data_IF_023669460909
#
_entry.id   IF_023669460909
#
_cell.length_a   1.000
_cell.length_b   1.000
_cell.length_c   1.000
_cell.angle_alpha   90.00
_cell.angle_beta   90.00
_cell.angle_gamma   90.00
#
_symmetry.space_group_name_H-M   'P 1'
#
loop_
_entity.id
_entity.type
_entity.pdbx_description
1 polymer ?
#
# COMPACT_ATOMS: atom_id res chain seq x y z
N UNK A 1 -6.42 4.43 5.68
CA UNK A 1 -6.55 3.03 5.56
C UNK A 1 -5.49 2.58 5.16
N UNK A 2 -5.17 1.46 6.11
CA UNK A 2 -3.81 1.25 6.71
C UNK A 2 -3.05 -0.04 5.23
N UNK A 3 -1.87 0.56 4.48
CA UNK A 3 -1.01 -0.57 4.28
C UNK A 3 -1.01 -1.47 4.93
N UNK A 4 -1.32 -2.66 3.98
CA UNK A 4 -1.37 -4.38 5.11
C UNK A 4 -0.10 -4.92 5.17
N UNK A 5 0.36 -5.89 6.08
CA UNK A 5 1.85 -5.90 6.49
C UNK A 5 1.92 -7.63 7.10
N UNK A 6 2.25 -8.52 5.88
CA UNK A 6 2.50 -9.58 6.40
C UNK A 6 3.75 -10.10 6.93
N UNK A 7 3.42 -9.93 8.40
CA UNK A 7 4.11 -10.27 9.62
C UNK A 7 4.89 -11.63 9.68
N UNK A 8 4.63 -12.53 8.91
CA UNK A 8 5.24 -13.87 8.61
C UNK A 8 6.57 -13.65 7.61
N UNK A 9 6.35 -12.72 6.57
CA UNK A 9 7.80 -12.34 6.07
C UNK A 9 8.70 -11.29 6.26
N UNK A 10 7.79 -10.55 7.19
CA UNK A 10 8.58 -9.01 7.57
C UNK A 10 9.45 -9.62 8.99
N UNK A 11 10.89 -8.80 8.55
CA UNK A 11 12.09 -9.06 9.16
C UNK A 11 12.53 -8.18 9.96
N UNK A 12 11.28 -7.28 10.12
CA UNK A 12 11.88 -6.04 11.25
C UNK A 12 12.68 -4.80 11.26
N UNK A 13 12.98 -5.25 9.77
CA UNK A 13 14.33 -4.06 9.15
C UNK A 13 14.07 -2.36 8.98
N UNK A 14 12.93 -2.23 9.45
CA UNK A 14 12.46 -0.64 9.73
C UNK A 14 12.51 0.08 8.51
N UNK A 15 13.35 -0.18 6.92
CA UNK A 15 13.38 0.47 6.15
C UNK A 15 11.99 1.42 5.58
N UNK A 16 10.87 0.77 6.02
CA UNK A 16 9.35 0.84 5.62
C UNK A 16 9.13 1.99 6.68
N UNK A 17 9.52 2.61 7.52
CA UNK A 17 9.85 3.89 8.91
C UNK A 17 10.65 4.86 8.44
N UNK A 18 12.09 3.96 7.63
CA UNK A 18 12.89 5.39 6.89
C UNK A 18 11.87 5.95 5.18
N UNK A 19 11.32 5.27 4.25
CA UNK A 19 10.64 5.63 3.86
C UNK A 19 9.45 6.37 3.29
N UNK A 20 8.44 5.82 4.54
CA UNK A 20 7.22 7.39 4.46
C UNK A 20 7.46 8.16 4.72
N UNK A 21 6.89 8.96 4.17
CA UNK A 21 6.68 10.19 4.48
C UNK A 21 5.92 11.12 5.37
N UNK A 22 4.88 10.17 5.44
CA UNK A 22 4.11 10.36 6.52
C UNK A 22 3.55 9.60 7.65
N UNK A 23 5.20 8.83 8.05
CA UNK A 23 4.95 8.33 9.50
C UNK A 23 3.99 7.12 9.58
N UNK A 24 4.10 6.51 8.78
CA UNK A 24 2.41 5.22 9.35
C UNK A 24 3.12 4.15 9.75
N UNK A 25 4.45 4.03 9.81
CA UNK A 25 5.08 2.93 10.16
C UNK A 25 5.73 3.48 11.64
N UNK A 26 5.59 2.57 12.68
CA UNK A 26 7.11 3.03 13.59
C UNK A 26 7.62 1.58 14.18
N UNK A 27 8.87 1.47 14.87
CA UNK A 27 9.24 0.54 15.81
C UNK A 27 9.33 0.90 17.08
N UNK A 28 8.58 -0.47 17.38
CA UNK A 28 8.79 -0.72 18.86
C UNK A 28 9.19 -1.77 19.53
N UNK A 29 10.23 -1.74 20.48
CA UNK A 29 11.09 -2.87 21.44
C UNK A 29 10.97 -3.93 19.90
N UNK A 30 11.84 -3.25 18.66
CA UNK A 30 12.49 -3.92 17.92
C UNK A 30 11.50 -4.57 16.67
N UNK A 31 10.14 -4.40 16.94
CA UNK A 31 9.01 -5.19 16.08
C UNK A 31 8.52 -4.09 15.49
N UNK A 32 8.45 -4.30 14.12
CA UNK A 32 7.33 -3.25 13.41
C UNK A 32 5.84 -2.92 13.62
N UNK A 33 5.33 -1.89 13.60
CA UNK A 33 4.04 -1.68 14.37
C UNK A 33 3.95 -0.25 12.74
N UNK A 34 2.58 -0.66 12.64
CA UNK A 34 1.22 0.48 12.10
C UNK A 34 0.86 1.11 12.77
N UNK A 35 1.62 2.14 13.31
CA UNK A 35 1.32 3.27 14.01
C UNK A 35 0.25 4.46 13.39
N UNK A 36 0.20 4.75 12.47
CA UNK A 36 -0.66 6.29 11.79
C UNK A 36 -1.24 5.13 10.30
N UNK A 37 -2.02 4.80 10.62
CA UNK A 37 -2.74 3.59 8.91
C UNK A 37 -3.52 4.71 8.45
N UNK A 38 -4.18 5.77 8.96
CA UNK A 38 -4.80 6.65 8.06
C UNK A 38 -3.94 7.82 7.50
N UNK A 39 -2.45 8.32 7.59
CA UNK A 39 -1.72 9.28 7.17
C UNK A 39 -1.15 8.52 6.32
N UNK A 40 -1.36 7.22 5.56
CA UNK A 40 -1.05 6.64 4.12
C UNK A 40 -1.59 7.36 2.93
N UNK A 41 -0.79 8.09 2.41
CA UNK A 41 -0.87 8.84 1.29
C UNK A 41 -1.30 7.89 -0.44
N UNK A 42 -0.85 6.89 0.06
CA UNK A 42 -1.06 5.50 -1.13
C UNK A 42 0.52 6.06 -1.87
N UNK A 43 1.59 6.06 -1.29
CA UNK A 43 2.98 6.33 -2.27
C UNK A 43 3.17 5.67 -2.87
N UNK A 44 3.17 3.91 -2.67
CA UNK A 44 3.51 2.64 -2.58
C UNK A 44 5.38 2.29 -2.47
N UNK A 45 5.94 4.00 -2.12
CA UNK A 45 7.31 3.40 -1.91
C UNK A 45 7.80 2.12 -0.45
N UNK A 46 6.94 2.62 -0.09
CA UNK A 46 7.40 1.18 1.25
C UNK A 46 6.61 -0.14 0.87
N UNK A 47 6.23 -0.39 -0.50
CA UNK A 47 5.47 -1.30 -1.19
C UNK A 47 6.71 -1.91 -2.35
N UNK A 48 7.27 -0.81 -2.60
CA UNK A 48 8.59 -1.33 -3.93
C UNK A 48 9.52 -2.12 -3.11
N UNK A 49 10.50 -2.24 -3.98
CA UNK A 49 11.52 -3.34 -3.63
C UNK A 49 12.87 -2.83 -2.50
N UNK A 50 12.79 -1.62 -2.55
CA UNK A 50 13.70 -0.12 -1.74
C UNK A 50 12.83 -0.43 -0.49
N UNK A 51 11.62 -0.15 -0.25
CA UNK A 51 10.95 0.19 0.81
C UNK A 51 10.66 -0.99 1.60
N UNK A 52 10.16 -2.46 0.79
CA UNK A 52 10.65 -3.91 1.54
C UNK A 52 10.92 -4.40 0.35
N UNK A 53 12.19 -5.38 1.08
CA UNK A 53 13.07 -6.55 0.52
C UNK A 53 12.65 -7.29 0.66
N UNK A 54 11.64 -7.57 1.72
CA UNK A 54 10.76 -9.00 1.93
C UNK A 54 9.94 -8.94 1.34
N UNK A 55 9.13 -8.18 0.51
CA UNK A 55 7.60 -7.78 -0.26
C UNK A 55 6.95 -8.36 0.85
N UNK A 56 6.75 -7.94 1.84
CA UNK A 56 5.55 -7.84 3.04
C UNK A 56 4.85 -6.81 2.93
N UNK A 57 4.83 -5.81 2.55
CA UNK A 57 3.74 -4.54 2.68
C UNK A 57 3.05 -4.78 1.05
N UNK A 58 2.06 -4.50 1.16
CA UNK A 58 0.59 -4.03 0.15
C UNK A 58 -0.10 -2.83 0.58
N UNK A 59 0.10 -2.14 -0.40
CA UNK A 59 -0.53 -1.13 -0.13
C UNK A 59 -1.98 -1.31 -1.12
N UNK A 60 -3.40 -1.53 -0.69
CA UNK A 60 -4.59 -1.74 -1.14
C UNK A 60 -5.17 -0.34 -1.49
N UNK A 61 -5.75 -0.53 -2.90
CA UNK A 61 -6.52 0.87 -2.69
C UNK A 61 -7.89 1.05 -2.27
N UNK A 62 -7.91 1.92 -1.49
CA UNK A 62 -8.87 2.54 -0.41
C UNK A 62 -10.80 1.62 -1.02
N UNK A 63 -10.92 1.37 -2.50
CA UNK A 63 -12.09 0.84 -2.48
C UNK A 63 -12.27 -0.47 -2.93
N UNK A 64 -10.96 -1.14 -2.41
CA UNK A 64 -11.13 -2.49 -2.66
C UNK A 64 -10.09 -3.12 -0.93
N UNK A 65 -10.34 -2.02 0.18
CA UNK A 65 -9.96 -2.11 1.33
C UNK A 65 -10.90 -2.82 2.06
N UNK A 66 -12.59 -2.25 2.00
CA UNK A 66 -13.55 -3.27 2.43
C UNK A 66 -13.77 -4.48 1.90
N UNK A 67 -13.52 -4.88 0.56
CA UNK A 67 -13.50 -6.11 0.54
C UNK A 67 -12.60 -7.12 1.19
N UNK A 68 -11.40 -6.49 1.01
CA UNK A 68 -10.62 -7.53 1.94
C UNK A 68 -10.97 -8.19 3.29
N UNK A 69 -11.43 -6.58 4.25
CA UNK A 69 -11.95 -6.65 5.71
C UNK A 69 -12.59 -7.47 5.68
N UNK A 70 -13.71 -7.29 4.45
CA UNK A 70 -15.38 -8.21 4.65
C UNK A 70 -15.15 -9.78 4.29
N UNK A 71 -13.99 -9.92 3.50
CA UNK A 71 -14.10 -11.29 3.25
C UNK A 71 -13.15 -12.31 3.95
N UNK A 72 -12.30 -11.36 5.47
CA UNK A 72 -11.50 -11.85 6.36
C UNK A 72 -10.11 -12.64 5.74
N UNK A 73 -10.45 -13.02 4.60
CA UNK A 73 -9.28 -13.98 3.92
C UNK A 73 -7.92 -13.31 3.34
N UNK A 74 -7.16 -12.67 3.74
CA UNK A 74 -6.02 -12.13 3.34
C UNK A 74 -5.36 -13.25 2.42
N UNK A 75 -5.46 -13.69 1.68
CA UNK A 75 -4.72 -14.46 0.38
C UNK A 75 -3.20 -13.81 -0.05
N UNK A 76 -2.39 -13.92 0.81
CA UNK A 76 -1.32 -13.38 0.76
C UNK A 76 -0.82 -13.50 -1.29
N UNK A 77 -0.97 -14.82 -1.25
CA UNK A 77 -0.41 -15.08 -2.93
C UNK A 77 -1.50 -14.46 -3.70
N UNK A 78 -2.75 -13.94 -3.69
CA UNK A 78 -3.30 -13.36 -4.26
C UNK A 78 -2.90 -11.82 -4.65
N UNK A 79 -2.74 -11.67 -3.17
CA UNK A 79 -2.53 -9.81 -2.98
C UNK A 79 -0.74 -10.15 -3.76
N UNK A 80 0.00 -10.69 -3.96
CA UNK A 80 1.23 -10.72 -4.79
C UNK A 80 1.59 -10.43 -5.88
N UNK A 81 0.00 -11.11 -6.57
CA UNK A 81 0.05 -10.65 -8.22
C UNK A 81 0.00 -9.52 -8.54
N UNK A 82 1.11 -8.91 -8.96
CA UNK A 82 1.29 -7.59 -8.94
C UNK A 82 0.51 -6.25 -10.04
N UNK A 83 -0.46 -7.33 -10.50
CA UNK A 83 -1.25 -6.18 -11.19
C UNK A 83 -2.90 -6.48 -10.68
N UNK A 84 -3.38 -7.01 -10.22
CA UNK A 84 -4.52 -7.33 -9.54
C UNK A 84 -4.87 -6.55 -7.92
N UNK A 85 -3.95 -6.04 -7.33
CA UNK A 85 -4.37 -5.29 -5.41
C UNK A 85 -4.30 -3.68 -6.27
N UNK A 86 -3.69 -3.29 -7.55
CA UNK A 86 -3.56 -2.20 -8.40
C UNK A 86 -4.45 -1.69 -9.20
N UNK A 87 -5.48 -2.86 -9.55
CA UNK A 87 -6.26 -2.54 -10.60
C UNK A 87 -7.20 -1.78 -10.13
N UNK A 88 -7.75 -0.61 -10.33
CA UNK A 88 -8.71 0.37 -10.30
C UNK A 88 -9.97 -0.64 -10.88
N UNK A 89 -11.06 -0.48 -10.54
CA UNK A 89 -12.29 -1.40 -11.60
C UNK A 89 -12.07 -0.28 -12.67
N UNK A 90 -12.48 -0.71 -13.95
CA UNK A 90 -12.38 0.18 -15.37
C UNK A 90 -13.71 1.33 -15.10
N UNK A 91 -13.29 2.55 -15.00
CA UNK A 91 -14.07 4.11 -14.57
C UNK A 91 -13.86 3.92 -13.26
N UNK A 92 -13.08 3.82 -12.82
CA UNK A 92 -13.15 4.37 -11.04
C UNK A 92 -11.54 4.51 -11.08
N UNK A 93 -11.33 5.65 -9.49
CA UNK A 93 -9.50 5.92 -8.85
C UNK A 93 -9.50 5.01 -8.01
N UNK A 94 -8.27 5.04 -7.51
CA UNK A 94 -8.36 4.46 -6.09
C UNK A 94 -9.16 4.53 -5.41
N UNK A 95 -9.79 5.94 -4.90
CA UNK A 95 -10.71 6.83 -3.85
C UNK A 95 -12.15 6.47 -4.22
N UNK A 96 -12.33 5.58 -5.23
CA UNK A 96 -13.59 5.07 -5.84
C UNK A 96 -14.59 6.11 -6.24
N UNK A 97 -13.97 7.37 -7.03
CA UNK A 97 -14.92 8.19 -7.48
C UNK A 97 -14.68 7.47 -9.12
N UNK A 98 -15.84 7.91 -9.85
CA UNK A 98 -16.32 7.63 -11.03
C UNK A 98 -14.89 8.32 -12.01
N UNK A 99 -14.00 8.42 -12.71
CA UNK A 99 -13.02 8.87 -13.35
C UNK A 99 -13.40 8.46 -15.11
N UNK A 100 -13.68 9.62 -15.79
CA UNK A 100 -13.67 9.78 -17.55
C UNK A 100 -12.46 9.42 -17.84
N UNK A 101 -12.04 7.47 -17.99
CA UNK A 101 -10.81 7.59 -18.73
C UNK A 101 -10.06 6.02 -17.63
N UNK A 102 -9.21 5.26 -18.14
CA UNK A 102 -9.22 3.97 -17.38
C UNK A 102 -7.74 4.12 -16.92
N UNK A 103 -7.35 5.68 -16.66
CA UNK A 103 -5.98 5.58 -15.73
C UNK A 103 -5.82 5.51 -14.74
N UNK A 104 -6.02 4.71 -13.81
CA UNK A 104 -5.90 4.28 -12.35
C UNK A 104 -3.99 5.18 -12.10
N UNK A 105 -4.29 6.50 -11.80
CA UNK A 105 -3.34 7.24 -11.36
C UNK A 105 -2.45 7.63 -10.35
N UNK A 106 -1.75 5.92 -10.48
CA UNK A 106 -0.67 5.87 -9.59
C UNK A 106 0.76 6.32 -9.96
N UNK A 107 0.84 7.21 -10.95
CA UNK A 107 1.99 7.53 -11.51
C UNK A 107 1.93 8.64 -12.77
N UNK A 108 1.36 9.40 -12.66
CA UNK A 108 1.21 10.83 -13.25
C UNK A 108 0.96 12.26 -12.14
N UNK A 109 2.03 12.02 -11.12
CA UNK A 109 2.81 12.96 -10.56
C UNK A 109 4.58 12.86 -11.00
N UNK A 110 4.52 13.38 -12.42
CA UNK A 110 5.57 13.78 -12.87
C UNK A 110 5.98 15.47 -12.03
N UNK A 111 7.08 14.49 -11.15
CA UNK A 111 7.86 16.02 -10.41
C UNK A 111 7.97 16.67 -11.66
N UNK A 112 7.15 17.89 -12.30
CA UNK A 112 6.95 19.64 -12.76
C UNK A 112 8.04 19.91 -11.34
N UNK A 113 9.24 19.47 -11.21
CA UNK A 113 9.86 20.89 -10.95
C UNK A 113 9.95 21.79 -11.32
N UNK A 114 9.02 23.39 -11.73
CA UNK A 114 9.66 24.17 -12.24
C UNK A 114 10.95 24.97 -11.62
#
# INVERSE_FOLDING_TARGET
>A
MPPLVDMSRCDHCGNCVTICPTSVFSMKSGVLEVAAPEACVYCVECEEERGCHARAIVIVCPSRYDDLRRAKKVDWESLRQRGENRKCLPGENCFGSTVAGSSCLFREFALAFS
#
